data_IF_953312543969
#
_entry.id   IF_953312543969
#
_cell.length_a   1.000
_cell.length_b   1.000
_cell.length_c   1.000
_cell.angle_alpha   90.00
_cell.angle_beta   90.00
_cell.angle_gamma   90.00
#
_symmetry.space_group_name_H-M   'P 1'
#
loop_
_entity.id
_entity.type
_entity.pdbx_description
1 polymer ?
#
# COMPACT_ATOMS: atom_id res chain seq x y z
N UNK A 1 -5.77 10.32 -19.63
CA UNK A 1 -5.10 9.23 -18.41
C UNK A 1 -6.15 8.84 -17.69
N UNK A 2 -6.81 7.69 -17.21
CA UNK A 2 -7.90 7.60 -16.61
C UNK A 2 -7.59 7.44 -15.12
N UNK A 3 -8.10 8.50 -14.46
CA UNK A 3 -7.67 8.42 -12.76
C UNK A 3 -9.00 8.05 -12.34
N UNK A 4 -8.69 7.03 -11.67
CA UNK A 4 -9.17 6.22 -10.78
C UNK A 4 -9.22 6.49 -9.06
N UNK A 5 -10.73 6.08 -8.52
CA UNK A 5 -10.70 6.43 -7.11
C UNK A 5 -11.51 5.32 -6.39
N UNK A 6 -10.95 5.12 -5.05
CA UNK A 6 -10.95 3.84 -4.89
C UNK A 6 -11.15 4.31 -2.68
N UNK A 7 -12.69 3.53 -2.26
CA UNK A 7 -12.20 3.62 -1.16
C UNK A 7 -12.37 2.61 -0.47
N UNK A 8 -13.01 2.41 1.16
CA UNK A 8 -13.04 1.77 1.87
C UNK A 8 -14.17 0.42 1.31
N UNK A 9 -15.00 0.58 0.52
CA UNK A 9 -15.83 -0.34 -0.01
C UNK A 9 -15.59 -0.95 -1.10
N UNK A 10 -14.12 -1.08 -1.38
CA UNK A 10 -13.44 -1.25 -2.50
C UNK A 10 -12.21 -2.53 -1.68
N UNK A 11 -12.04 -2.10 -0.63
CA UNK A 11 -10.78 -2.58 -0.19
C UNK A 11 -10.51 -1.74 0.82
N UNK A 12 -9.84 -2.52 1.94
CA UNK A 12 -9.12 -1.92 3.32
C UNK A 12 -7.73 -1.82 2.91
N UNK A 13 -7.11 -2.68 2.75
CA UNK A 13 -5.40 -2.61 2.01
C UNK A 13 -5.07 -3.12 0.50
N UNK A 14 -4.24 -2.25 0.54
CA UNK A 14 -4.02 -2.47 -1.17
C UNK A 14 -2.46 -1.87 -1.88
N UNK A 15 -2.18 -2.22 -2.67
CA UNK A 15 -0.56 -1.92 -3.26
C UNK A 15 -0.69 -1.21 -4.57
N UNK A 16 -0.48 0.14 -4.79
CA UNK A 16 0.01 0.62 -6.46
C UNK A 16 0.79 0.29 -7.20
N UNK A 17 0.42 -0.23 -8.33
CA UNK A 17 1.31 -0.65 -9.49
C UNK A 17 1.85 0.02 -10.64
N UNK A 18 2.50 0.79 -10.47
CA UNK A 18 3.18 1.61 -11.56
C UNK A 18 2.59 1.22 -13.22
N UNK A 19 1.69 1.60 -13.32
CA UNK A 19 1.44 1.07 -15.00
C UNK A 19 2.06 0.55 -16.20
N UNK A 20 2.88 1.84 -16.15
CA UNK A 20 4.16 1.67 -17.06
C UNK A 20 5.47 0.63 -16.46
N UNK A 21 5.79 0.41 -15.71
CA UNK A 21 6.92 -0.41 -15.19
C UNK A 21 6.54 -1.75 -14.89
N UNK A 22 5.25 -2.07 -14.25
CA UNK A 22 4.41 -3.30 -13.60
C UNK A 22 5.19 -3.29 -12.11
N UNK A 23 5.72 -2.29 -11.33
CA UNK A 23 6.73 -2.39 -10.10
C UNK A 23 5.65 -1.84 -9.41
N UNK A 24 5.57 -2.90 -8.02
CA UNK A 24 5.12 -1.94 -7.24
C UNK A 24 5.70 -0.55 -6.23
N UNK A 25 4.99 0.31 -6.26
CA UNK A 25 5.21 1.75 -5.71
C UNK A 25 4.57 2.45 -4.39
N UNK A 26 3.79 1.62 -3.75
CA UNK A 26 3.22 2.32 -2.78
C UNK A 26 2.24 0.91 -1.81
N UNK A 27 2.87 0.33 -0.62
CA UNK A 27 1.25 -0.06 0.23
C UNK A 27 0.91 0.72 0.59
N UNK A 28 -0.62 0.72 1.08
CA UNK A 28 -1.42 1.71 2.16
C UNK A 28 -3.12 1.21 2.07
N UNK A 29 -3.09 1.74 3.21
CA UNK A 29 -4.46 1.31 4.30
C UNK A 29 -5.67 2.45 3.61
N UNK A 30 -6.96 2.42 3.26
CA UNK A 30 -8.04 2.95 3.67
C UNK A 30 -8.92 3.06 4.51
N UNK A 31 -8.85 4.20 5.41
CA UNK A 31 -9.96 4.30 5.97
C UNK A 31 -11.21 5.13 5.90
N UNK A 32 -11.77 4.77 6.79
CA UNK A 32 -13.96 5.53 6.32
C UNK A 32 -13.22 7.07 6.14
N UNK A 33 -12.30 7.73 6.60
CA UNK A 33 -11.81 9.21 6.56
C UNK A 33 -10.72 9.24 4.96
N UNK A 34 -10.47 8.66 4.24
CA UNK A 34 -9.68 8.68 3.30
C UNK A 34 -9.94 7.92 1.87
N UNK A 35 -9.50 8.80 0.71
CA UNK A 35 -9.86 7.67 -0.75
C UNK A 35 -8.23 7.43 -1.21
N UNK A 36 -8.38 6.53 -2.09
CA UNK A 36 -6.92 6.72 -3.08
C UNK A 36 -7.53 7.04 -4.18
N UNK A 37 -6.35 8.20 -4.49
CA UNK A 37 -7.11 9.09 -6.11
C UNK A 37 -5.51 8.47 -7.13
N UNK A 38 -5.83 7.50 -8.08
CA UNK A 38 -4.67 7.06 -8.61
C UNK A 38 -4.56 7.20 -10.41
N UNK A 39 -3.91 6.98 -11.01
CA UNK A 39 -3.73 6.46 -12.62
C UNK A 39 -3.01 5.30 -12.62
N UNK A 40 -1.94 4.85 -11.65
CA UNK A 40 -1.66 3.82 -11.77
C UNK A 40 -2.96 2.74 -11.19
N UNK A 41 -2.34 1.16 -11.65
CA UNK A 41 -3.06 0.18 -10.89
C UNK A 41 -2.86 -0.36 -9.92
N UNK A 42 -4.34 -0.58 -8.83
CA UNK A 42 -4.53 -0.65 -7.64
C UNK A 42 -4.70 -1.93 -7.73
N UNK A 43 -4.22 -2.96 -6.64
CA UNK A 43 -4.78 -4.14 -6.61
C UNK A 43 -4.90 -4.25 -4.71
N UNK A 44 -6.15 -4.58 -4.26
CA UNK A 44 -6.42 -4.90 -2.88
C UNK A 44 -5.81 -6.65 -2.43
N UNK A 45 -5.19 -6.38 -1.42
CA UNK A 45 -4.92 -7.45 -0.98
C UNK A 45 -4.95 -7.93 0.24
N UNK A 46 -4.75 -9.10 1.01
CA UNK A 46 -5.02 -9.35 2.59
C UNK A 46 -4.09 -8.38 3.44
N UNK A 47 -5.23 -8.50 4.61
CA UNK A 47 -4.20 -8.11 5.49
C UNK A 47 -2.99 -8.48 5.93
N UNK A 48 -2.93 -9.79 6.13
CA UNK A 48 -1.53 -10.95 6.02
C UNK A 48 -0.71 -10.24 5.17
N UNK A 49 -1.25 -10.50 3.91
CA UNK A 49 -0.24 -9.86 2.71
C UNK A 49 0.35 -8.48 2.98
N UNK A 50 -0.49 -7.60 3.17
CA UNK A 50 -0.28 -6.08 3.62
C UNK A 50 1.04 -5.91 5.02
N UNK A 51 1.13 -6.78 5.75
CA UNK A 51 1.74 -6.57 6.91
C UNK A 51 3.24 -7.69 6.51
N UNK A 52 3.23 -8.34 5.87
CA UNK A 52 4.49 -9.32 5.17
C UNK A 52 4.91 -8.68 4.10
N UNK A 53 4.45 -7.91 2.90
CA UNK A 53 4.73 -7.54 1.65
C UNK A 53 4.98 -5.82 1.94
N UNK A 54 4.42 -4.74 2.83
CA UNK A 54 5.04 -3.82 2.91
C UNK A 54 6.02 -3.57 3.75
N UNK A 55 7.01 -2.30 3.17
CA UNK A 55 7.91 -2.08 3.67
C UNK A 55 7.99 -1.71 5.39
N UNK A 56 8.54 -2.72 6.23
CA UNK A 56 8.54 -2.08 7.53
C UNK A 56 9.94 -1.28 7.43
N UNK A 57 9.17 -0.34 8.43
CA UNK A 57 10.38 0.53 9.03
C UNK A 57 11.28 -0.33 9.59
N UNK A 58 12.61 -1.00 8.98
CA UNK A 58 13.74 -1.51 9.78
C UNK A 58 13.83 -0.58 11.24
N UNK A 59 12.75 -2.10 11.96
CA UNK A 59 12.66 -1.94 13.51
C UNK A 59 14.12 -2.47 13.93
N UNK A 60 15.13 -1.71 13.52
CA UNK A 60 16.83 -1.55 14.47
C UNK A 60 16.38 -1.71 15.79
N UNK A 61 16.65 -3.18 16.39
CA UNK A 61 16.60 -2.63 18.07
C UNK A 61 18.15 -2.06 17.95
N UNK A 62 17.76 -0.81 18.43
CA UNK A 62 18.98 -0.28 19.59
C UNK A 62 19.35 -0.88 20.43
N UNK A 63 19.71 -1.55 20.00
CA UNK A 63 20.39 -2.54 21.48
C UNK A 63 21.87 -1.86 21.38
N UNK A 64 22.09 -0.54 22.47
CA UNK A 64 23.32 -0.93 22.99
C UNK A 64 23.70 -1.79 24.08
N UNK A 65 25.01 -2.04 23.31
CA UNK A 65 26.20 -2.57 23.87
C UNK A 65 27.20 -2.80 22.83
N UNK A 66 28.56 -2.00 23.12
CA UNK A 66 28.76 -1.96 24.38
C UNK A 66 30.47 -0.74 24.13
#
# INVERSE_FOLDING_TARGET
>A
MEVKTYTMADGQYFKVINKSTGSVIIYGELTESNQLVTIHNVEFISEEQYETERPKPDLYPITNQN
#
